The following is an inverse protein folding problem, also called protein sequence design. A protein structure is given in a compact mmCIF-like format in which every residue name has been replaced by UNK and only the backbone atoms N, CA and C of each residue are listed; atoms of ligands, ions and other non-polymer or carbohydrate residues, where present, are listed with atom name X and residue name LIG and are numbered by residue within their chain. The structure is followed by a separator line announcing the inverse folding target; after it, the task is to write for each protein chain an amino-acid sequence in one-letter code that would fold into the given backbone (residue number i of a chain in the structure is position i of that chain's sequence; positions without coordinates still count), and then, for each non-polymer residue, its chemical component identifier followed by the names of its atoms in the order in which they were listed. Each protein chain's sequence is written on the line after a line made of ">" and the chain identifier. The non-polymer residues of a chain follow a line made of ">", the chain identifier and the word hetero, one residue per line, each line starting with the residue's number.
data_IF_852424166923
#
_entry.id   IF_852424166923
#
_cell.length_a   1.000
_cell.length_b   1.000
_cell.length_c   1.000
_cell.angle_alpha   90.00
_cell.angle_beta   90.00
_cell.angle_gamma   90.00
#
_symmetry.space_group_name_H-M   'P 1'
#
loop_
_entity.id
_entity.type
_entity.pdbx_description
1 polymer ?
#
# COMPACT_ATOMS: atom_id res chain seq x y z
N UNK A 1 -11.64 -13.05 15.99
CA UNK A 1 -11.34 -13.64 17.04
C UNK A 1 -10.55 -14.87 17.46
N UNK A 2 -10.70 -15.59 16.29
CA UNK A 2 -9.99 -17.25 16.94
C UNK A 2 -8.60 -17.21 17.24
N UNK A 3 -7.79 -16.97 18.02
CA UNK A 3 -6.42 -16.35 18.34
C UNK A 3 -5.67 -17.66 18.21
N UNK A 4 -6.33 -18.88 18.29
CA UNK A 4 -5.39 -20.55 18.54
C UNK A 4 -5.78 -20.78 16.64
N UNK A 5 -6.73 -20.82 16.22
CA UNK A 5 -6.41 -20.53 14.49
C UNK A 5 -5.19 -20.04 13.97
N UNK A 6 -5.18 -18.80 13.93
CA UNK A 6 -3.86 -17.34 13.99
C UNK A 6 -3.04 -18.08 14.32
N UNK A 7 -2.75 -18.70 15.66
CA UNK A 7 -1.04 -18.69 16.08
C UNK A 7 -0.82 -20.32 16.14
N UNK A 8 -1.69 -20.90 15.55
CA UNK A 8 -1.57 -22.50 14.36
C UNK A 8 -1.04 -22.08 13.43
N UNK A 9 -1.73 -21.23 12.56
CA UNK A 9 -1.25 -20.65 11.07
C UNK A 9 -0.25 -20.04 10.96
N UNK A 10 0.57 -19.04 12.02
CA UNK A 10 1.98 -18.38 12.16
C UNK A 10 2.06 -17.29 11.15
N UNK A 11 2.89 -17.37 10.69
CA UNK A 11 2.97 -17.02 9.12
C UNK A 11 2.86 -17.40 8.27
N UNK A 12 2.51 -18.82 8.10
CA UNK A 12 2.60 -19.75 7.05
C UNK A 12 1.39 -19.80 5.74
N UNK A 13 0.34 -18.76 5.90
CA UNK A 13 -0.65 -18.31 5.29
C UNK A 13 0.00 -17.14 4.33
N UNK A 14 0.76 -15.99 4.62
CA UNK A 14 1.51 -15.02 4.18
C UNK A 14 2.87 -15.50 3.35
N UNK A 15 3.84 -16.58 4.27
CA UNK A 15 4.57 -16.98 3.16
C UNK A 15 4.16 -17.68 1.73
N UNK A 16 3.17 -18.42 1.84
CA UNK A 16 2.48 -19.07 0.69
C UNK A 16 1.96 -17.67 -0.23
N UNK A 17 1.07 -16.84 -0.10
CA UNK A 17 0.71 -15.77 -0.47
C UNK A 17 2.27 -15.42 -1.14
N UNK A 18 3.15 -14.96 -0.43
CA UNK A 18 4.64 -14.31 -1.06
C UNK A 18 5.52 -15.01 -1.95
N UNK A 19 4.78 -16.94 -2.08
CA UNK A 19 5.36 -18.12 -3.05
C UNK A 19 4.13 -17.55 -3.92
N UNK A 20 2.95 -17.42 -4.31
CA UNK A 20 2.07 -17.22 -5.43
C UNK A 20 2.39 -15.96 -6.23
N UNK A 21 2.80 -14.94 -5.21
CA UNK A 21 3.34 -13.69 -5.94
C UNK A 21 4.81 -13.52 -6.33
N UNK A 22 5.73 -14.65 -6.51
CA UNK A 22 6.70 -15.12 -7.43
C UNK A 22 7.72 -14.59 -5.93
N UNK A 23 7.51 -14.73 -5.05
CA UNK A 23 8.74 -14.72 -3.96
C UNK A 23 8.94 -13.50 -3.18
N UNK A 24 9.32 -13.32 -2.22
CA UNK A 24 10.30 -11.86 -1.82
C UNK A 24 11.92 -11.87 -1.59
N UNK A 25 12.46 -11.18 -2.69
CA UNK A 25 14.17 -11.00 -2.64
C UNK A 25 14.54 -11.15 -1.45
N UNK A 26 13.99 -10.53 -0.47
CA UNK A 26 15.69 -10.62 0.95
C UNK A 26 15.11 -11.48 1.76
N UNK A 27 13.79 -12.27 1.31
CA UNK A 27 13.71 -14.06 2.12
C UNK A 27 14.69 -14.89 1.09
N UNK A 28 13.78 -15.17 0.08
CA UNK A 28 14.46 -15.58 -1.21
C UNK A 28 16.22 -15.49 -1.51
N UNK A 29 16.63 -14.59 -1.24
CA UNK A 29 18.22 -14.18 -1.69
C UNK A 29 18.45 -14.11 -3.25
N UNK A 30 19.52 -15.15 -3.61
CA UNK A 30 19.83 -15.40 -4.92
C UNK A 30 19.09 -16.42 -5.40
N UNK A 31 18.12 -17.17 -4.78
CA UNK A 31 16.86 -17.91 -5.56
C UNK A 31 15.57 -17.37 -5.95
N UNK A 32 15.40 -15.91 -6.04
CA UNK A 32 14.75 -15.29 -6.50
C UNK A 32 15.30 -14.80 -7.86
N UNK A 33 14.18 -14.52 -8.93
CA UNK A 33 14.25 -15.12 -10.67
C UNK A 33 14.25 -12.88 -10.68
N UNK A 34 15.31 -12.27 -10.99
CA UNK A 34 14.75 -10.75 -11.46
C UNK A 34 14.53 -10.52 -12.56
N UNK A 35 15.01 -11.65 -13.87
CA UNK A 35 14.26 -11.22 -15.26
C UNK A 35 12.84 -11.95 -15.56
N UNK A 36 12.37 -12.40 -14.55
CA UNK A 36 11.08 -12.85 -15.02
C UNK A 36 10.35 -12.02 -14.07
N UNK A 37 10.50 -10.90 -13.41
CA UNK A 37 9.82 -9.78 -13.02
C UNK A 37 9.32 -8.68 -13.01
N UNK A 38 7.53 -8.32 -12.99
CA UNK A 38 7.25 -7.07 -13.92
C UNK A 38 6.28 -6.81 -12.78
N UNK A 39 6.64 -5.54 -12.26
CA UNK A 39 5.54 -4.98 -10.50
C UNK A 39 4.51 -4.55 -11.48
N UNK A 40 4.00 -4.25 -12.44
CA UNK A 40 2.75 -4.09 -13.00
C UNK A 40 2.18 -5.49 -12.83
N UNK A 41 2.43 -6.39 -13.43
CA UNK A 41 1.73 -7.65 -13.31
C UNK A 41 1.75 -8.15 -11.41
N UNK A 42 3.17 -7.86 -10.67
CA UNK A 42 2.66 -8.36 -9.57
C UNK A 42 1.38 -7.31 -9.06
N UNK A 43 1.08 -6.31 -9.25
CA UNK A 43 0.30 -5.70 -8.85
C UNK A 43 -1.34 -6.07 -9.41
N UNK A 44 -1.19 -6.55 -10.56
CA UNK A 44 -2.65 -7.46 -10.81
C UNK A 44 -3.12 -8.67 -9.86
N UNK A 45 -1.45 -9.71 -9.75
CA UNK A 45 -1.75 -10.25 -9.03
C UNK A 45 -1.94 -10.51 -7.07
N UNK A 46 -1.70 -9.11 -7.10
CA UNK A 46 -2.29 -8.39 -5.93
C UNK A 46 -3.69 -7.99 -5.63
N UNK A 47 -4.38 -7.57 -6.78
CA UNK A 47 -6.23 -7.70 -6.88
C UNK A 47 -6.18 -9.00 -6.73
N UNK A 48 -5.93 -10.04 -7.45
CA UNK A 48 -6.75 -11.72 -7.15
C UNK A 48 -6.22 -11.81 -6.12
N UNK A 49 -5.58 -11.83 -5.42
CA UNK A 49 -5.07 -12.28 -3.64
C UNK A 49 -6.10 -11.23 -3.23
N UNK A 50 -6.82 -10.18 -2.99
CA UNK A 50 -7.09 -9.73 -2.27
C UNK A 50 -6.33 -7.83 -1.92
N UNK A 51 -5.46 -8.04 -2.34
CA UNK A 51 -4.23 -6.98 -2.08
C UNK A 51 -5.17 -5.65 -2.93
N UNK A 52 -4.57 -4.25 -2.55
CA UNK A 52 -4.51 -3.10 -3.04
C UNK A 52 -3.39 -3.41 -4.06
N UNK A 53 -3.91 -2.64 -5.19
CA UNK A 53 -2.90 -2.16 -6.14
C UNK A 53 -2.22 -0.67 -5.99
N UNK A 54 -3.09 -0.19 -5.03
CA UNK A 54 -2.46 1.59 -4.72
C UNK A 54 -1.22 1.99 -3.63
N UNK A 55 -0.17 1.26 -4.29
CA UNK A 55 1.08 1.04 -3.94
C UNK A 55 2.41 1.37 -4.38
N UNK A 56 2.17 1.85 -5.70
CA UNK A 56 2.99 3.29 -6.49
C UNK A 56 2.19 4.36 -6.64
N UNK A 57 1.36 4.13 -6.59
CA UNK A 57 0.38 5.41 -7.04
C UNK A 57 -1.32 5.05 -6.41
N UNK A 58 -2.25 6.06 -6.25
CA UNK A 58 -3.54 5.71 -5.79
C UNK A 58 -4.48 6.35 -7.08
N UNK A 59 -5.16 5.15 -7.69
CA UNK A 59 -6.15 4.90 -8.37
C UNK A 59 -7.61 5.16 -7.46
N UNK A 60 -8.35 5.93 -7.25
CA UNK A 60 -10.20 6.27 -6.57
C UNK A 60 -11.11 6.75 -7.61
N UNK A 61 -11.86 6.69 -6.94
CA UNK A 61 -13.47 6.96 -7.63
C UNK A 61 -14.22 7.87 -6.71
N UNK A 62 -13.95 9.61 -6.96
CA UNK A 62 -14.46 10.34 -6.29
C UNK A 62 -15.31 11.25 -7.22
N UNK A 63 -16.49 12.09 -6.43
CA UNK A 63 -16.91 13.02 -6.91
C UNK A 63 -16.23 14.27 -7.64
N UNK A 64 -16.66 14.83 -8.76
CA UNK A 64 -15.84 15.60 -9.35
C UNK A 64 -16.06 16.79 -8.64
N UNK A 65 -15.10 17.40 -8.44
CA UNK A 65 -14.89 18.61 -7.66
C UNK A 65 -15.47 20.25 -8.40
N UNK A 66 -15.28 19.83 -9.75
CA UNK A 66 -16.37 21.24 -10.76
C UNK A 66 -17.84 20.33 -11.43
N UNK A 67 -18.13 19.18 -10.79
CA UNK A 67 -19.38 19.25 -10.81
C UNK A 67 -19.84 17.75 -10.17
N UNK A 68 -20.45 18.07 -9.07
CA UNK A 68 -20.86 17.48 -8.40
C UNK A 68 -21.93 15.76 -8.69
N UNK A 69 -22.56 16.40 -10.07
CA UNK A 69 -23.49 15.36 -10.48
C UNK A 69 -23.06 13.82 -10.79
N UNK A 70 -21.79 14.23 -11.18
CA UNK A 70 -20.82 12.68 -11.28
C UNK A 70 -19.54 12.43 -10.42
N UNK A 71 -19.00 11.24 -11.09
CA UNK A 71 -18.18 10.73 -10.31
C UNK A 71 -16.98 10.69 -11.37
N UNK A 72 -15.74 10.65 -11.09
CA UNK A 72 -14.56 10.96 -12.12
C UNK A 72 -13.51 9.88 -11.50
N UNK A 73 -12.71 9.46 -12.30
CA UNK A 73 -11.51 8.60 -11.47
C UNK A 73 -9.87 9.91 -10.56
N UNK A 74 -9.59 9.64 -9.60
CA UNK A 74 -8.57 10.60 -9.29
C UNK A 74 -7.49 9.86 -9.24
N UNK A 75 -6.67 10.34 -9.83
CA UNK A 75 -4.82 9.80 -9.85
C UNK A 75 -4.40 10.70 -8.81
N UNK A 76 -3.41 10.16 -8.06
CA UNK A 76 -2.92 10.69 -7.30
C UNK A 76 -1.10 10.20 -6.41
N UNK A 77 -0.31 10.59 -5.69
CA UNK A 77 0.53 9.66 -4.97
C UNK A 77 -0.33 8.72 -3.71
N UNK A 78 0.63 7.68 -3.74
CA UNK A 78 -0.34 6.58 -2.73
C UNK A 78 0.47 6.96 -1.23
N UNK A 79 -0.53 6.45 -0.37
CA UNK A 79 0.03 6.52 0.91
C UNK A 79 1.37 5.70 1.76
N UNK A 80 1.93 6.33 3.07
CA UNK A 80 2.64 5.52 3.08
C UNK A 80 2.92 5.78 4.63
N UNK A 81 2.91 4.16 5.58
CA UNK A 81 3.00 3.68 6.50
C UNK A 81 3.86 4.84 7.81
N UNK A 82 5.04 5.29 7.20
CA UNK A 82 5.68 6.45 8.11
C UNK A 82 5.33 7.41 6.79
N UNK A 83 4.70 8.58 7.54
CA UNK A 83 4.05 9.54 7.03
C UNK A 83 4.98 10.01 6.55
N UNK A 84 5.29 10.81 4.88
CA UNK A 84 6.65 11.17 4.43
C UNK A 84 7.04 12.30 5.33
N UNK A 85 6.45 13.64 5.57
CA UNK A 85 7.32 14.35 6.48
C UNK A 85 8.34 13.51 7.60
N UNK A 86 8.34 12.31 7.81
CA UNK A 86 9.76 11.71 8.19
C UNK A 86 10.74 11.04 7.55
N UNK A 87 10.02 10.32 6.37
CA UNK A 87 10.68 9.92 5.68
C UNK A 87 11.45 10.87 4.87
N UNK A 88 11.36 11.68 4.30
CA UNK A 88 12.12 13.18 3.39
C UNK A 88 13.18 13.69 4.35
N UNK A 89 12.98 13.47 6.08
CA UNK A 89 14.66 13.91 6.61
C UNK A 89 15.48 13.03 6.37
N UNK A 90 15.36 11.79 5.71
CA UNK A 90 16.62 10.98 5.81
C UNK A 90 16.52 9.92 6.58
N UNK A 91 17.82 9.10 6.17
CA UNK A 91 17.92 7.66 6.71
C UNK A 91 18.42 8.17 8.18
N UNK A 92 19.18 9.56 8.74
CA UNK A 92 19.64 9.84 9.64
C UNK A 92 18.81 10.09 10.66
N UNK A 93 17.35 10.86 10.50
CA UNK A 93 16.68 10.83 11.32
C UNK A 93 15.85 9.87 12.33
N UNK A 94 15.56 9.91 13.67
CA UNK A 94 15.24 8.98 14.55
C UNK A 94 13.99 7.97 13.81
N UNK A 95 13.17 8.23 13.68
CA UNK A 95 12.09 7.83 13.07
C UNK A 95 12.14 7.10 11.85
N UNK A 96 13.02 7.37 10.85
CA UNK A 96 13.59 6.43 9.74
C UNK A 96 14.00 5.52 10.38
N UNK A 97 15.12 5.79 11.62
CA UNK A 97 15.83 4.38 11.85
C UNK A 97 14.91 3.48 12.54
N UNK A 98 14.24 3.68 13.37
CA UNK A 98 12.99 2.85 13.79
C UNK A 98 12.19 2.30 13.11
N UNK A 99 11.95 2.60 11.89
CA UNK A 99 11.02 1.85 10.71
C UNK A 99 12.23 1.23 9.98
N UNK A 100 13.49 1.48 9.72
CA UNK A 100 13.90 0.73 8.73
C UNK A 100 14.33 -1.02 10.24
N UNK A 101 14.83 -0.68 11.50
CA UNK A 101 14.79 -1.49 12.33
C UNK A 101 13.40 -2.73 12.29
N UNK A 102 12.19 -1.91 12.12
CA UNK A 102 11.03 -2.82 11.93
C UNK A 102 11.03 -3.79 10.70
N UNK A 103 11.23 -2.89 9.07
CA UNK A 103 11.28 -3.69 8.04
C UNK A 103 12.19 -4.98 8.45
N UNK A 104 13.61 -4.73 8.98
CA UNK A 104 14.95 -5.89 9.29
C UNK A 104 13.80 -6.81 10.21
N UNK A 105 13.37 -6.37 11.33
CA UNK A 105 13.03 -6.99 12.75
C UNK A 105 11.73 -8.59 11.72
N UNK A 106 10.80 -7.85 11.10
CA UNK A 106 10.04 -8.35 10.36
C UNK A 106 9.85 -9.29 9.56
N UNK A 107 11.32 -8.97 8.53
CA UNK A 107 11.53 -9.79 7.23
C UNK A 107 12.41 -10.94 7.97
N UNK A 108 13.23 -10.77 8.94
CA UNK A 108 13.69 -11.60 9.78
C UNK A 108 12.74 -12.89 10.52
N UNK A 109 11.94 -12.37 11.23
CA UNK A 109 10.87 -12.94 10.94
C UNK A 109 9.84 -14.15 10.66
N UNK A 110 10.14 -13.52 9.04
CA UNK A 110 9.90 -14.34 8.47
C UNK A 110 10.25 -15.39 7.55
N UNK A 111 11.94 -15.56 7.47
CA UNK A 111 12.47 -16.31 7.62
C UNK A 111 13.71 -15.49 6.64
N UNK A 112 14.01 -14.02 6.60
CA UNK A 112 15.22 -13.58 5.82
C UNK A 112 16.56 -14.03 6.99
N UNK A 113 17.48 -14.06 6.13
CA UNK A 113 18.69 -13.74 6.61
C UNK A 113 19.07 -12.10 6.56
N UNK A 114 19.46 -12.25 8.17
CA UNK A 114 19.35 -10.63 9.03
C UNK A 114 20.56 -10.08 7.88
N UNK A 115 22.04 -10.45 7.54
CA UNK A 115 22.67 -9.26 6.76
C UNK A 115 22.00 -8.94 5.36
N UNK A 116 21.41 -9.69 4.91
CA UNK A 116 20.53 -9.39 3.50
C UNK A 116 19.77 -8.83 3.80
N UNK A 117 18.71 -8.70 5.23
CA UNK A 117 17.65 -7.77 5.37
C UNK A 117 18.02 -6.66 5.30
N UNK A 118 19.63 -6.59 6.42
CA UNK A 118 20.00 -5.03 6.21
C UNK A 118 20.40 -4.42 5.01
N UNK A 119 20.88 -5.16 4.01
CA UNK A 119 21.29 -4.78 2.58
C UNK A 119 20.18 -4.18 2.21
N UNK A 120 19.73 -5.08 2.06
CA UNK A 120 18.48 -4.86 1.09
C UNK A 120 16.94 -3.94 1.05
N UNK A 121 16.85 -4.45 2.28
CA UNK A 121 15.74 -3.35 3.00
C UNK A 121 16.22 -1.97 3.10
N UNK A 122 17.42 -1.61 3.25
CA UNK A 122 18.55 -0.55 3.17
C UNK A 122 18.07 0.12 1.72
N UNK A 123 18.22 -0.67 0.90
CA UNK A 123 18.25 -0.24 -0.34
C UNK A 123 16.79 0.28 -0.61
N UNK A 124 15.58 -0.44 0.01
CA UNK A 124 14.24 -0.56 -0.33
C UNK A 124 13.77 1.17 0.37
N UNK A 125 14.30 1.26 1.25
CA UNK A 125 14.16 1.97 2.44
C UNK A 125 14.57 3.47 1.45
N UNK A 126 15.48 2.97 0.83
CA UNK A 126 15.98 4.68 0.06
C UNK A 126 15.21 5.13 -0.84
N UNK A 127 14.64 4.06 -1.28
CA UNK A 127 13.59 4.32 -2.77
C UNK A 127 12.31 4.60 -2.16
N UNK A 128 11.78 4.48 -0.63
CA UNK A 128 11.05 5.11 -0.73
C UNK A 128 10.75 6.40 0.41
N UNK A 129 12.29 6.29 0.58
CA UNK A 129 12.48 8.20 0.68
C UNK A 129 12.67 8.82 -0.70
N UNK A 130 12.86 8.88 -1.37
CA UNK A 130 13.33 9.05 -2.92
C UNK A 130 11.49 9.15 -3.46
N UNK A 131 11.11 8.25 -3.16
CA UNK A 131 9.56 8.14 -3.64
C UNK A 131 8.79 9.08 -2.47
N UNK A 132 8.74 9.10 -1.00
CA UNK A 132 8.10 9.99 0.02
C UNK A 132 8.62 11.73 -0.99
N UNK A 133 9.90 11.45 -1.44
CA UNK A 133 9.99 13.47 -1.55
C UNK A 133 9.57 13.11 -2.90
N UNK A 134 8.95 13.20 -3.81
CA UNK A 134 8.34 12.87 -5.05
C UNK A 134 6.87 13.74 -4.33
N UNK A 135 6.83 12.55 -3.56
CA UNK A 135 5.05 13.22 -3.26
C UNK A 135 5.33 14.17 -2.28
N UNK A 136 6.22 14.74 -1.35
CA UNK A 136 6.06 15.67 -0.68
C UNK A 136 6.54 17.66 -1.47
N UNK A 137 6.89 17.04 -2.11
CA UNK A 137 7.21 18.27 -3.74
C UNK A 137 5.37 19.20 -3.81
N UNK A 138 4.51 17.65 -3.67
CA UNK A 138 3.25 18.20 -4.61
C UNK A 138 2.28 18.60 -3.38
N UNK A 139 2.67 17.71 -1.88
CA UNK A 139 1.72 17.81 -0.90
C UNK A 139 2.05 19.83 -0.07
N UNK A 140 3.03 20.37 -0.60
CA UNK A 140 3.24 21.58 -0.38
C UNK A 140 2.44 22.13 -1.02
N UNK A 141 2.42 22.41 -2.25
CA UNK A 141 1.52 22.84 -3.11
C UNK A 141 0.33 22.60 -3.28
N UNK A 142 -0.42 21.79 -2.34
CA UNK A 142 -1.81 21.84 -2.46
C UNK A 142 -2.99 22.98 -2.36
N UNK A 143 -2.65 23.39 -3.54
CA UNK A 143 -3.97 24.58 -3.57
C UNK A 143 -5.40 23.52 -4.43
N UNK A 144 -6.01 23.94 -4.24
CA UNK A 144 -7.55 23.14 -4.74
C UNK A 144 -7.64 23.31 -6.08
N UNK A 145 -7.29 24.64 -6.91
CA UNK A 145 -7.19 24.80 -7.86
C UNK A 145 -6.51 24.11 -8.54
N UNK A 146 -5.03 23.95 -8.11
CA UNK A 146 -4.21 23.08 -9.08
C UNK A 146 -4.07 21.72 -8.73
N UNK A 147 -4.56 21.35 -7.54
CA UNK A 147 -4.68 19.85 -7.94
C UNK A 147 -5.84 19.33 -8.80
N UNK A 148 -6.69 19.91 -9.84
CA UNK A 148 -7.86 19.53 -10.39
C UNK A 148 -7.21 19.78 -11.81
N UNK A 149 -7.07 18.58 -12.52
CA UNK A 149 -5.89 18.47 -13.81
C UNK A 149 -6.59 17.47 -14.90
N UNK A 150 -7.70 17.68 -15.20
CA UNK A 150 -8.59 16.88 -15.86
C UNK A 150 -7.91 16.51 -17.30
N UNK A 151 -7.55 15.06 -17.89
CA UNK A 151 -7.26 14.73 -18.30
C UNK A 151 -7.61 13.38 -19.11
N UNK A 152 -8.35 13.01 -20.45
CA UNK A 152 -8.82 12.01 -21.36
C UNK A 152 -8.15 10.63 -20.47
N UNK A 153 -8.48 9.55 -20.92
CA UNK A 153 -7.71 8.32 -20.95
C UNK A 153 -6.56 8.27 -22.22
N UNK A 154 -7.14 8.50 -23.64
CA UNK A 154 -6.30 8.81 -24.62
C UNK A 154 -4.71 9.99 -24.57
N UNK A 155 -5.25 11.13 -23.52
CA UNK A 155 -4.28 12.36 -23.29
C UNK A 155 -3.24 11.38 -22.37
N UNK A 156 -4.06 11.11 -21.19
CA UNK A 156 -2.99 10.11 -20.53
C UNK A 156 -2.01 9.05 -20.92
N UNK A 157 -2.48 8.51 -22.16
CA UNK A 157 -1.85 7.24 -22.52
C UNK A 157 -0.34 7.90 -23.07
N UNK A 158 -0.59 8.71 -23.89
CA UNK A 158 -0.07 9.60 -24.99
C UNK A 158 1.27 10.53 -24.13
N UNK A 159 0.89 11.20 -22.97
CA UNK A 159 1.39 11.73 -21.99
C UNK A 159 2.53 11.06 -20.94
N UNK A 160 1.73 9.76 -20.15
CA UNK A 160 2.65 8.95 -19.35
C UNK A 160 2.64 7.68 -20.02
N UNK A 161 3.83 7.02 -20.88
CA UNK A 161 3.97 6.03 -22.01
C UNK A 161 3.81 4.84 -20.84
N UNK A 162 4.74 4.73 -19.38
CA UNK A 162 5.51 3.77 -19.12
C UNK A 162 4.48 2.72 -18.19
N UNK A 163 3.61 3.39 -18.06
CA UNK A 163 1.96 2.50 -17.27
C UNK A 163 1.44 2.03 -18.39
N UNK A 164 0.73 1.02 -18.67
CA UNK A 164 0.10 0.54 -19.60
C UNK A 164 -1.61 1.12 -19.01
N UNK A 165 -2.20 2.57 -18.83
CA UNK A 165 -3.09 2.60 -18.54
C UNK A 165 -4.55 2.28 -18.96
N UNK A 166 -4.96 1.66 -20.09
CA UNK A 166 -5.84 1.71 -20.40
C UNK A 166 -5.97 0.54 -19.57
N UNK A 167 -5.40 -0.61 -19.78
CA UNK A 167 -5.17 -2.34 -18.55
C UNK A 167 -5.05 -2.07 -17.76
N UNK A 168 -4.06 -1.28 -16.36
CA UNK A 168 -4.11 -0.74 -15.61
C UNK A 168 -5.34 -0.76 -15.19
N UNK A 169 -6.43 0.59 -15.47
CA UNK A 169 -7.70 1.11 -15.09
C UNK A 169 -8.28 -0.40 -15.65
N UNK A 170 -8.84 -0.94 -17.01
CA UNK A 170 -9.37 -1.64 -16.65
C UNK A 170 -9.08 -3.24 -15.87
N UNK A 171 -8.55 -3.66 -15.27
CA UNK A 171 -7.66 -4.91 -14.64
C UNK A 171 -8.31 -4.55 -13.38
N UNK A 172 -7.68 -2.99 -12.77
CA UNK A 172 -8.54 -2.37 -11.47
C UNK A 172 -10.06 -2.61 -10.74
N UNK A 173 -10.60 -2.09 -11.71
CA UNK A 173 -11.97 -1.91 -12.05
C UNK A 173 -12.69 -3.59 -12.86
N UNK A 174 -12.07 -4.40 -13.23
CA UNK A 174 -12.47 -5.49 -14.11
C UNK A 174 -13.72 -6.10 -13.31
N UNK A 175 -14.67 -6.48 -13.87
CA UNK A 175 -16.34 -7.24 -13.46
C UNK A 175 -17.19 -6.10 -13.41
N UNK A 176 -16.78 -4.85 -12.80
CA UNK A 176 -17.94 -3.49 -13.06
C UNK A 176 -17.79 -2.44 -14.15
N UNK A 177 -16.49 -2.03 -14.29
CA UNK A 177 -16.73 -0.90 -15.12
C UNK A 177 -15.65 -1.34 -17.22
N UNK A 178 -16.10 -1.06 -18.14
CA UNK A 178 -15.23 -0.81 -18.84
C UNK A 178 -14.90 0.77 -19.47
N UNK A 179 -14.06 1.36 -19.44
CA UNK A 179 -13.19 2.90 -19.49
C UNK A 179 -12.78 2.57 -20.97
N UNK A 180 -13.03 3.47 -21.45
CA UNK A 180 -13.18 3.90 -23.20
C UNK A 180 -11.65 5.39 -22.97
N UNK A 181 -11.45 5.98 -24.32
CA UNK A 181 -10.45 6.59 -24.33
C UNK A 181 -11.06 8.14 -24.17
N UNK A 182 -12.41 9.01 -24.14
CA UNK A 182 -12.91 9.84 -23.59
C UNK A 182 -12.81 9.53 -22.18
N UNK A 183 -12.50 8.27 -20.91
CA UNK A 183 -13.01 8.35 -19.62
C UNK A 183 -12.35 9.86 -19.16
N UNK A 184 -12.72 10.32 -18.33
CA UNK A 184 -12.26 11.78 -17.71
C UNK A 184 -11.65 11.76 -16.35
N UNK A 185 -10.28 11.28 -16.19
CA UNK A 185 -9.23 11.60 -15.05
C UNK A 185 -8.66 12.14 -14.61
N UNK A 186 -9.11 13.24 -13.06
CA UNK A 186 -8.19 14.05 -12.73
C UNK A 186 -7.15 13.68 -11.74
N UNK A 187 -5.80 14.18 -12.52
CA UNK A 187 -4.37 13.99 -12.06
C UNK A 187 -4.21 15.19 -10.64
N UNK A 188 -4.46 14.42 -9.61
CA UNK A 188 -3.85 15.35 -8.64
C UNK A 188 -2.44 16.02 -8.42
N UNK A 189 -1.70 15.47 -8.76
CA UNK A 189 -0.24 15.71 -9.40
C UNK A 189 0.31 15.66 -10.58
N UNK A 190 0.55 16.26 -11.76
CA UNK A 190 1.27 15.71 -12.97
C UNK A 190 2.50 15.66 -12.90
N UNK A 191 3.03 16.68 -11.99
CA UNK A 191 4.85 16.16 -11.52
C UNK A 191 4.79 15.25 -11.00
N UNK A 192 4.20 14.67 -9.94
CA UNK A 192 4.25 13.08 -9.85
C UNK A 192 4.63 12.12 -10.68
N UNK A 193 3.11 12.20 -11.29
CA UNK A 193 3.25 10.82 -12.24
C UNK A 193 4.49 10.93 -12.97
N UNK A 194 5.06 12.05 -13.58
CA UNK A 194 6.44 12.38 -14.75
C UNK A 194 7.46 11.82 -13.53
N UNK A 195 7.58 11.91 -12.22
CA UNK A 195 8.79 11.79 -11.93
C UNK A 195 8.32 10.37 -10.98
N UNK A 196 7.43 9.79 -11.15
CA UNK A 196 6.99 8.19 -10.23
C UNK A 196 8.07 7.28 -11.74
N UNK A 197 7.87 7.71 -13.14
CA UNK A 197 7.72 6.94 -14.13
C UNK A 197 9.52 7.00 -14.42
N UNK A 198 9.97 7.80 -13.96
CA UNK A 198 11.56 8.18 -14.09
C UNK A 198 11.77 7.10 -12.87
N UNK A 199 11.42 7.53 -11.92
CA UNK A 199 12.07 7.09 -10.83
C UNK A 199 11.74 4.81 -10.82
N UNK A 200 10.63 4.50 -11.22
CA UNK A 200 10.35 3.21 -11.39
C UNK A 200 11.36 2.46 -12.59
N UNK A 201 11.49 3.51 -14.02
CA UNK A 201 12.59 3.08 -15.24
C UNK A 201 13.33 2.89 -14.23
N UNK A 202 14.31 3.68 -13.63
CA UNK A 202 15.71 3.47 -12.90
C UNK A 202 16.08 3.02 -11.94
N UNK A 203 15.27 2.47 -11.08
CA UNK A 203 15.12 1.12 -10.53
C UNK A 203 15.52 -0.38 -10.24
N UNK A 204 16.11 -0.93 -10.02
CA UNK A 204 16.54 -2.25 -10.02
C UNK A 204 15.16 -2.94 -9.83
N UNK A 205 14.58 -4.23 -10.49
CA UNK A 205 13.25 -4.53 -10.19
C UNK A 205 13.35 -5.31 -9.14
N UNK A 206 14.84 -5.65 -8.39
CA UNK A 206 15.15 -6.01 -6.57
C UNK A 206 14.25 -5.69 -6.00
N UNK A 207 14.55 -4.20 -6.24
CA UNK A 207 14.45 -2.89 -4.97
C UNK A 207 12.76 -2.83 -5.28
N UNK A 208 12.03 -2.73 -6.74
CA UNK A 208 11.00 -2.93 -6.58
C UNK A 208 9.76 -3.91 -5.98
N UNK A 209 10.05 -5.27 -6.35
CA UNK A 209 10.12 -6.09 -5.35
C UNK A 209 9.87 -6.20 -3.93
N UNK A 210 11.55 -5.89 -3.59
CA UNK A 210 11.39 -5.98 -2.09
C UNK A 210 10.16 -4.78 -1.46
N UNK A 211 9.87 -3.11 -2.21
CA UNK A 211 8.54 -2.43 -1.66
C UNK A 211 7.45 -3.04 -1.95
N UNK A 212 7.01 -3.41 -3.22
CA UNK A 212 6.11 -4.00 -3.22
C UNK A 212 5.24 -5.39 -2.01
N UNK A 213 6.24 -5.87 -2.09
CA UNK A 213 6.23 -7.31 -0.91
C UNK A 213 6.03 -6.62 0.39
N UNK A 214 6.86 -5.64 0.32
CA UNK A 214 6.92 -4.97 1.77
C UNK A 214 5.87 -4.50 2.59
N UNK A 215 5.42 -3.94 1.21
CA UNK A 215 3.87 -3.33 1.60
C UNK A 215 2.67 -4.13 1.81
N UNK A 216 2.64 -5.05 0.91
CA UNK A 216 1.27 -6.20 1.68
C UNK A 216 1.90 -6.84 2.78
N UNK A 217 2.87 -7.06 2.80
CA UNK A 217 3.21 -7.28 4.43
C UNK A 217 2.89 -6.49 5.65
N UNK A 218 3.33 -4.99 5.07
CA UNK A 218 2.64 -3.79 6.36
C UNK A 218 1.72 -4.23 6.85
N UNK A 219 0.58 -4.13 5.44
CA UNK A 219 -0.77 -4.86 5.50
C UNK A 219 -1.27 -5.89 6.00
N UNK A 220 -0.92 -6.84 6.19
CA UNK A 220 -0.65 -8.00 6.17
C UNK A 220 -0.64 -8.37 8.05
N UNK A 221 0.41 -7.48 8.80
CA UNK A 221 0.93 -7.62 10.21
C UNK A 221 -0.28 -8.32 11.25
N UNK A 222 -1.28 -7.58 11.44
CA UNK A 222 -2.13 -7.38 12.26
C UNK A 222 -3.31 -8.36 12.48
N UNK A 223 -3.05 -9.54 11.31
CA UNK A 223 -3.73 -10.91 11.11
C UNK A 223 -2.60 -11.91 11.30
N UNK A 224 -1.79 -11.74 11.51
CA UNK A 224 -0.35 -12.69 11.92
C UNK A 224 -0.47 -13.14 13.54
N UNK A 225 0.12 -14.36 13.81
CA UNK A 225 0.82 -14.31 15.17
C UNK A 225 1.28 -13.68 16.27
N UNK A 226 1.01 -13.87 17.24
CA UNK A 226 1.46 -12.35 18.48
C UNK A 226 2.75 -12.47 18.94
N UNK A 227 3.88 -13.41 17.98
CA UNK A 227 5.19 -12.58 18.35
C UNK A 227 5.41 -11.86 17.08
N UNK A 228 5.06 -11.76 16.13
CA UNK A 228 5.03 -10.13 14.73
C UNK A 228 4.31 -9.34 15.18
N UNK A 229 3.25 -9.71 15.67
CA UNK A 229 2.20 -8.53 16.03
C UNK A 229 2.72 -7.88 17.37
N UNK A 230 3.78 -8.51 18.32
CA UNK A 230 4.48 -7.68 19.01
C UNK A 230 5.78 -7.17 18.70
N UNK A 231 6.87 -7.03 17.69
CA UNK A 231 7.84 -6.68 17.00
C UNK A 231 6.54 -5.12 16.49
N UNK A 232 5.44 -5.17 15.51
CA UNK A 232 4.57 -4.03 15.73
C UNK A 232 4.14 -3.02 16.50
N UNK A 233 4.21 -3.69 17.93
CA UNK A 233 3.77 -3.04 18.77
C UNK A 233 5.33 -2.13 19.78
N UNK A 234 6.14 -3.03 19.59
CA UNK A 234 7.31 -2.57 20.12
C UNK A 234 7.60 -1.47 19.20
N UNK A 235 7.74 -1.19 17.34
CA UNK A 235 7.55 -0.55 16.30
C UNK A 235 6.72 0.71 17.13
N UNK A 236 5.46 0.59 17.23
CA UNK A 236 4.52 1.59 18.04
C UNK A 236 4.74 2.40 19.04
N UNK A 237 5.31 1.40 20.06
CA UNK A 237 5.78 1.98 21.20
C UNK A 237 7.12 2.93 21.12
N UNK A 238 8.24 2.75 20.42
CA UNK A 238 8.99 3.58 19.88
C UNK A 238 8.90 4.80 18.77
N UNK A 239 7.37 4.91 18.14
CA UNK A 239 7.02 5.72 17.16
C UNK A 239 5.88 6.68 17.83
N UNK A 240 5.32 5.94 18.29
CA UNK A 240 3.98 6.86 18.97
C UNK A 240 4.03 7.25 20.35
N UNK A 241 4.57 6.00 20.80
CA UNK A 241 4.38 5.93 22.69
C UNK A 241 3.17 4.89 22.78
N UNK A 242 2.78 3.80 21.78
CA UNK A 242 1.36 3.35 22.44
C UNK A 242 2.21 2.19 23.17
N UNK A 243 1.77 1.95 24.14
CA UNK A 243 1.81 0.61 25.29
C UNK A 243 1.64 -0.26 25.03
N UNK A 244 0.24 -0.39 25.03
CA UNK A 244 -0.23 -2.06 24.20
C UNK A 244 -1.23 -2.42 23.22
N UNK A 245 -1.49 -3.12 23.04
CA UNK A 245 -2.44 -3.52 21.79
C UNK A 245 -3.91 -3.35 22.01
N UNK A 246 -4.62 -2.94 21.72
CA UNK A 246 -6.60 -2.65 21.82
C UNK A 246 -6.39 -4.27 21.78
N UNK A 247 -7.59 -4.09 22.69
CA UNK A 247 -8.52 -6.03 23.05
C UNK A 247 -8.34 -6.50 21.42
N UNK A 248 -8.60 -7.63 21.06
CA UNK A 248 -8.97 -8.24 20.20
C UNK A 248 -10.14 -8.48 19.45
N UNK A 249 -10.57 -7.92 20.69
CA UNK A 249 -12.60 -8.00 20.09
C UNK A 249 -12.93 -6.61 19.61
N UNK A 250 -11.73 -5.60 20.06
CA UNK A 250 -12.13 -4.13 19.66
C UNK A 250 -11.29 -4.11 17.91
N UNK A 251 -10.58 -4.77 18.20
CA UNK A 251 -9.71 -4.81 16.90
C UNK A 251 -10.71 -5.45 15.33
N UNK A 252 -11.23 -6.50 15.67
CA UNK A 252 -12.04 -7.26 15.15
C UNK A 252 -13.60 -6.18 14.90
N UNK A 253 -13.80 -5.67 15.74
CA UNK A 253 -14.74 -4.65 15.73
C UNK A 253 -14.40 -3.85 14.54
N UNK A 254 -13.46 -3.32 14.54
CA UNK A 254 -12.76 -1.52 13.80
C UNK A 254 -12.65 -2.52 12.25
N UNK A 255 -12.12 -3.99 12.03
CA UNK A 255 -12.23 -4.16 11.09
C UNK A 255 -13.24 -4.18 10.18
N UNK A 256 -13.99 -5.05 11.06
CA UNK A 256 -16.00 -4.73 10.68
C UNK A 256 -16.11 -3.89 10.41
N UNK A 257 -16.01 -2.94 11.34
CA UNK A 257 -16.25 -1.72 10.95
C UNK A 257 -16.01 -0.89 9.40
N UNK A 258 -14.79 -1.09 9.49
CA UNK A 258 -13.82 -0.40 8.01
C UNK A 258 -14.22 -0.93 6.72
N UNK A 259 -14.28 -2.37 7.16
CA UNK A 259 -14.95 -3.24 5.76
C UNK A 259 -16.58 -2.85 4.95
N UNK A 260 -17.28 -3.34 6.47
CA UNK A 260 -18.71 -3.34 6.20
C UNK A 260 -19.47 -2.15 7.12
N UNK A 261 -18.76 -0.92 6.80
CA UNK A 261 -19.96 0.17 7.93
C UNK A 261 -21.55 -0.13 7.52
N UNK A 262 -21.60 -0.20 6.48
CA UNK A 262 -23.41 0.02 6.01
C UNK A 262 -24.20 -1.36 6.78
N UNK A 263 -23.35 -2.26 6.60
CA UNK A 263 -23.96 -3.48 7.58
C UNK A 263 -23.72 -3.30 8.75
N UNK A 264 -22.48 -2.86 9.42
CA UNK A 264 -23.32 -2.78 10.74
C UNK A 264 -24.13 -2.15 11.47
N UNK A 265 -24.31 -0.46 10.75
CA UNK A 265 -25.40 0.30 10.88
C UNK A 265 -26.67 0.05 10.61
N UNK A 266 -26.81 -1.00 9.56
CA UNK A 266 -28.34 -1.92 9.82
C UNK A 266 -28.39 -2.21 11.07
N UNK A 267 -27.68 -3.39 11.27
CA UNK A 267 -27.80 -4.18 12.63
C UNK A 267 -27.61 -3.31 13.70
N UNK A 268 -26.92 -1.95 14.26
CA UNK A 268 -27.08 -1.07 15.01
C UNK A 268 -28.70 -0.60 15.24
N UNK A 269 -29.07 -0.34 14.17
CA UNK A 269 -30.70 0.23 14.06
C UNK A 269 -31.55 -0.89 14.01
N UNK A 270 -31.10 -2.08 13.74
CA UNK A 270 -32.07 -3.41 14.05
C UNK A 270 -32.58 -3.37 15.38
N UNK A 271 -30.99 -3.63 16.60
CA UNK A 271 -30.75 -3.41 17.82
C UNK A 271 -31.66 -2.53 18.46
N UNK A 272 -31.59 -1.62 18.04
CA UNK A 272 -32.14 0.00 18.74
C UNK A 272 -33.70 -0.46 18.63
N UNK A 273 -34.46 -0.94 17.75
CA UNK A 273 -35.77 -1.17 17.07
C UNK A 273 -35.67 -1.87 18.38
N UNK A 274 -35.14 -3.43 18.44
CA UNK A 274 -35.98 -4.05 19.26
C UNK A 274 -35.63 -4.20 21.09
N UNK A 275 -34.86 -3.34 21.33
CA UNK A 275 -34.34 -2.50 22.70
C UNK A 275 -35.34 -1.55 23.03
N UNK A 276 -35.90 -0.93 22.25
CA UNK A 276 -36.99 0.07 22.12
C UNK A 276 -38.71 -0.54 22.62
N UNK A 277 -38.99 -1.93 21.93
CA UNK A 277 -40.23 -2.31 22.05
C UNK A 277 -40.26 -3.16 23.76
#
# INVERSE_FOLDING_TARGET
>A
MNTTAIEKQGSNTLLKIFEKLGGWPVIDGSKWNESNFNWIELMYKFKELGYSMNYFFKLCVGEDAKNNSRNVLYLSHPGYKLFSKYLVKGRNDNNVKIYYKFMIDIAVMLGADRKRAEIELEETLNFEIKFANISLLNDEQRNASLMYNPITLSDLIKKYTYIPWREYINTLFSHHLTFNDNELIIIESPQFLQELEKLITTTPNRILANYAIWKITEDSILYLNEKIRQVQLDYSKSMYGIIENKSRWSECLEIVQNQLEIALEYLDIGIGIINGM
#
